data_IF_934306365203
#
_entry.id   IF_934306365203
#
_cell.length_a   1.000
_cell.length_b   1.000
_cell.length_c   1.000
_cell.angle_alpha   90.00
_cell.angle_beta   90.00
_cell.angle_gamma   90.00
#
_symmetry.space_group_name_H-M   'P 1'
#
loop_
_entity.id
_entity.type
_entity.pdbx_description
1 polymer ?
#
# COMPACT_ATOMS: atom_id res chain seq x y z
N UNK A 1 -1.25 -10.41 15.81
CA UNK A 1 -1.42 -9.45 14.69
C UNK A 1 -0.64 -8.18 14.43
N UNK A 2 -0.54 -8.17 13.40
CA UNK A 2 0.89 -7.56 12.41
C UNK A 2 -0.06 -6.17 11.85
N UNK A 3 0.40 -4.97 12.13
CA UNK A 3 -0.41 -3.64 11.71
C UNK A 3 0.13 -4.19 10.00
N UNK A 4 0.70 -4.80 9.37
CA UNK A 4 0.72 -4.82 8.22
C UNK A 4 -0.44 -6.08 7.55
N UNK A 5 -0.43 -6.90 8.70
CA UNK A 5 -2.02 -7.73 8.27
C UNK A 5 -2.77 -7.53 8.40
N UNK A 6 -3.04 -6.88 9.16
CA UNK A 6 -4.36 -5.86 10.18
C UNK A 6 -4.58 -5.04 8.32
N UNK A 7 -3.65 -4.19 7.83
CA UNK A 7 -3.75 -3.70 6.80
C UNK A 7 -4.26 -4.19 5.74
N UNK A 8 -3.60 -5.70 5.07
CA UNK A 8 -3.76 -6.46 4.03
C UNK A 8 -4.92 -7.20 4.43
N UNK A 9 -5.53 -7.53 5.22
CA UNK A 9 -7.32 -8.17 5.20
C UNK A 9 -7.74 -6.74 4.91
N UNK A 10 -7.26 -5.60 5.14
CA UNK A 10 -8.78 -4.45 3.99
C UNK A 10 -7.82 -4.33 3.33
N UNK A 11 -7.21 -4.68 2.90
CA UNK A 11 -6.43 -4.82 1.24
C UNK A 11 -7.33 -5.59 0.24
N UNK A 12 -7.29 -7.11 1.37
CA UNK A 12 -8.15 -8.11 0.55
C UNK A 12 -9.62 -7.79 0.51
N UNK A 13 -9.97 -7.27 1.24
CA UNK A 13 -11.27 -7.45 1.65
C UNK A 13 -12.09 -6.44 0.01
N UNK A 14 -11.40 -5.07 -0.13
CA UNK A 14 -11.33 -4.11 -1.43
C UNK A 14 -11.25 -4.51 -2.26
N UNK A 15 -10.44 -5.60 -2.17
CA UNK A 15 -10.02 -6.10 -3.75
C UNK A 15 -11.12 -7.55 -4.20
N UNK A 16 -11.54 -8.18 -3.08
CA UNK A 16 -12.69 -8.80 -3.24
C UNK A 16 -14.35 -8.05 -3.75
N UNK A 17 -14.27 -6.90 -3.01
CA UNK A 17 -15.23 -6.59 -3.58
C UNK A 17 -15.32 -5.49 -5.02
N UNK A 18 -14.23 -5.23 -5.29
CA UNK A 18 -13.57 -4.19 -6.54
C UNK A 18 -13.43 -4.96 -7.38
N UNK A 19 -12.27 -5.46 -7.40
CA UNK A 19 -11.07 -6.20 -8.29
C UNK A 19 -11.76 -7.94 -8.55
N UNK A 20 -12.01 -8.95 -7.58
CA UNK A 20 -12.25 -10.05 -8.15
C UNK A 20 -13.12 -10.39 -9.25
N UNK A 21 -13.99 -9.40 -9.93
CA UNK A 21 -14.53 -9.61 -11.09
C UNK A 21 -13.43 -9.07 -12.40
N UNK A 22 -12.91 -8.67 -12.49
CA UNK A 22 -12.04 -8.10 -13.75
C UNK A 22 -11.15 -9.82 -14.05
N UNK A 23 -11.27 -9.77 -15.42
CA UNK A 23 -10.66 -10.98 -16.29
C UNK A 23 -9.06 -10.73 -16.26
N UNK A 24 -8.84 -9.61 -15.72
CA UNK A 24 -7.03 -9.53 -15.82
C UNK A 24 -6.79 -8.88 -14.00
N UNK A 25 -6.79 -9.20 -13.09
CA UNK A 25 -6.82 -9.10 -11.85
C UNK A 25 -5.20 -8.68 -11.32
N UNK A 26 -5.42 -7.43 -10.98
CA UNK A 26 -4.25 -7.09 -10.30
C UNK A 26 -3.79 -7.56 -8.64
N UNK A 27 -2.61 -7.75 -8.46
CA UNK A 27 -2.62 -7.53 -7.06
C UNK A 27 -1.67 -7.22 -6.34
N UNK A 28 -2.65 -6.70 -4.90
CA UNK A 28 -2.05 -5.63 -3.97
C UNK A 28 -1.95 -6.71 -2.91
N UNK A 29 -0.23 -5.71 -2.25
CA UNK A 29 0.68 -5.98 -1.21
C UNK A 29 0.43 -4.75 -0.32
N UNK A 30 0.54 -4.87 0.74
CA UNK A 30 1.84 -3.99 1.68
C UNK A 30 2.84 -5.18 2.50
N UNK A 31 3.78 -3.57 2.61
CA UNK A 31 5.05 -3.96 3.10
C UNK A 31 5.69 -2.92 3.73
N UNK A 32 6.74 -3.49 4.45
CA UNK A 32 7.10 -2.24 5.28
C UNK A 32 8.57 -1.84 5.11
N UNK A 33 9.22 -0.73 4.75
CA UNK A 33 10.07 -0.53 4.14
C UNK A 33 10.60 0.23 5.43
N UNK A 34 11.94 0.16 5.41
CA UNK A 34 12.84 0.34 6.76
C UNK A 34 13.75 1.73 5.84
N UNK A 35 13.84 3.09 6.38
CA UNK A 35 14.86 3.87 5.54
C UNK A 35 16.15 3.92 7.29
N UNK A 36 17.21 3.45 6.93
CA UNK A 36 17.88 4.00 8.10
C UNK A 36 19.38 2.67 8.36
N UNK A 37 20.32 3.11 7.17
CA UNK A 37 21.52 1.89 7.41
C UNK A 37 22.36 2.80 8.41
N UNK A 38 22.06 2.56 9.76
CA UNK A 38 23.09 3.24 11.02
C UNK A 38 22.73 2.82 12.08
N UNK A 39 23.80 2.48 12.48
CA UNK A 39 24.36 1.65 14.00
C UNK A 39 23.03 2.50 14.78
N UNK A 40 22.14 2.97 14.96
CA UNK A 40 21.40 3.62 15.72
C UNK A 40 20.05 3.31 15.71
N UNK A 41 19.22 2.35 15.65
CA UNK A 41 18.35 1.93 15.84
C UNK A 41 17.35 2.29 16.52
N UNK A 42 17.52 3.58 17.45
CA UNK A 42 16.37 4.39 17.82
C UNK A 42 15.45 5.12 17.30
N UNK A 43 15.64 5.43 16.10
CA UNK A 43 15.17 6.49 15.35
C UNK A 43 15.11 6.14 13.85
N UNK A 44 14.74 4.74 13.21
CA UNK A 44 14.36 4.06 11.90
C UNK A 44 12.59 4.70 11.73
N UNK A 45 12.88 5.45 10.45
CA UNK A 45 11.84 6.08 9.99
C UNK A 45 10.63 4.53 9.36
N UNK A 46 9.62 4.29 9.75
CA UNK A 46 8.98 3.36 9.08
C UNK A 46 8.22 4.07 8.17
N UNK A 47 7.85 2.90 7.01
CA UNK A 47 7.11 3.60 5.60
C UNK A 47 6.05 2.65 5.24
N UNK A 48 5.15 2.71 5.67
CA UNK A 48 3.64 1.47 4.85
C UNK A 48 3.72 1.51 3.54
N UNK A 49 4.54 0.44 2.51
CA UNK A 49 3.88 0.52 1.15
C UNK A 49 2.71 -0.38 0.94
N UNK A 50 1.84 0.17 -0.06
CA UNK A 50 0.91 -0.21 -0.78
C UNK A 50 1.34 -0.61 -2.14
N UNK A 51 2.10 -1.80 -2.83
CA UNK A 51 2.00 -2.20 -4.41
C UNK A 51 0.94 -2.81 -4.77
N UNK A 52 1.05 -2.49 -6.33
CA UNK A 52 0.19 -3.17 -7.28
C UNK A 52 1.05 -3.77 -8.46
N UNK A 53 0.14 -5.08 -8.49
CA UNK A 53 1.25 -5.46 -9.89
C UNK A 53 0.08 -6.28 -10.57
N UNK A 54 0.13 -5.76 -11.84
CA UNK A 54 -1.06 -5.99 -12.87
C UNK A 54 -0.30 -6.03 -14.41
N UNK A 55 -0.57 -6.79 -14.66
CA UNK A 55 0.20 -6.91 -16.62
C UNK A 55 1.25 -6.71 -16.74
N UNK A 56 2.53 -7.54 -15.98
CA UNK A 56 4.09 -6.99 -15.40
C UNK A 56 4.45 -6.09 -15.51
N UNK A 57 3.31 -4.90 -15.01
CA UNK A 57 4.42 -4.16 -14.74
C UNK A 57 3.65 -3.35 -12.78
N UNK A 58 4.64 -3.33 -11.99
CA UNK A 58 4.61 -2.99 -10.64
C UNK A 58 4.70 -1.79 -10.44
N UNK A 59 3.79 -0.77 -9.42
CA UNK A 59 3.62 -0.09 -8.51
C UNK A 59 3.73 -0.04 -7.71
N UNK A 60 4.24 1.21 -6.76
CA UNK A 60 4.79 1.44 -5.30
C UNK A 60 4.18 2.39 -4.52
N UNK A 61 3.75 2.97 -3.87
CA UNK A 61 3.23 3.97 -3.23
C UNK A 61 3.53 4.08 -1.42
N UNK A 62 3.61 5.23 -0.95
CA UNK A 62 3.79 4.96 0.62
C UNK A 62 2.48 5.68 1.62
N UNK A 63 1.37 4.37 1.70
CA UNK A 63 0.42 5.21 2.73
C UNK A 63 0.62 5.52 3.98
N UNK A 64 -0.26 6.50 4.15
CA UNK A 64 0.03 7.37 6.00
C UNK A 64 1.24 8.09 5.62
N UNK A 65 1.67 8.43 4.92
CA UNK A 65 2.67 9.34 4.94
C UNK A 65 2.42 11.06 6.22
N UNK A 66 3.82 10.49 6.39
CA UNK A 66 4.43 11.23 7.92
C UNK A 66 3.29 12.36 8.96
N UNK A 67 2.67 12.16 9.55
CA UNK A 67 1.86 13.11 10.36
C UNK A 67 1.82 14.43 10.60
N UNK A 68 3.11 15.05 10.02
CA UNK A 68 2.89 16.50 9.79
C UNK A 68 1.98 17.65 8.67
N UNK A 69 1.54 16.85 8.31
CA UNK A 69 -0.29 18.02 7.66
C UNK A 69 -1.26 17.17 8.52
N UNK A 70 -1.83 18.20 8.42
CA UNK A 70 -3.31 17.82 9.01
C UNK A 70 -4.54 16.98 8.36
N UNK A 71 -4.24 17.04 6.88
CA UNK A 71 -4.89 17.20 5.86
C UNK A 71 -4.37 16.27 4.85
N UNK A 72 -5.40 15.40 4.51
CA UNK A 72 -4.98 14.65 3.02
C UNK A 72 -5.05 13.15 3.16
N UNK A 73 -5.44 13.09 4.33
CA UNK A 73 -5.52 11.02 4.31
C UNK A 73 -6.92 10.68 3.21
N UNK A 74 -6.16 9.97 1.52
CA UNK A 74 -6.81 9.41 1.27
C UNK A 74 -6.85 8.14 1.39
N UNK A 75 -8.41 7.29 1.14
CA UNK A 75 -8.89 6.61 1.27
C UNK A 75 -8.21 5.16 0.59
N UNK A 76 -7.97 3.99 1.35
CA UNK A 76 -6.77 2.50 1.24
C UNK A 76 -7.32 2.35 -0.42
N UNK A 77 -9.02 2.71 0.09
CA UNK A 77 -9.36 2.15 -1.60
C UNK A 77 -8.97 3.16 -2.75
N UNK A 78 -9.26 4.71 -2.38
CA UNK A 78 -8.66 5.63 -3.64
C UNK A 78 -7.34 5.30 -3.74
N UNK A 79 -6.79 4.74 -2.88
CA UNK A 79 -4.61 4.57 -3.18
C UNK A 79 -4.44 3.43 -3.98
N UNK A 80 -5.87 2.41 -3.50
CA UNK A 80 -5.18 1.14 -4.55
C UNK A 80 -6.08 1.35 -6.01
N UNK A 81 -7.19 2.26 -6.14
CA UNK A 81 -7.57 2.58 -7.53
C UNK A 81 -6.27 3.62 -7.93
N UNK A 82 -6.05 4.37 -7.70
CA UNK A 82 -4.80 5.27 -8.17
C UNK A 82 -3.74 4.24 -8.26
N UNK A 83 -3.08 3.35 -7.99
CA UNK A 83 -1.93 2.59 -8.27
C UNK A 83 -3.05 1.60 -9.64
N UNK A 84 -3.84 1.26 -9.75
CA UNK A 84 -4.37 0.38 -10.75
C UNK A 84 -4.84 0.95 -12.08
N UNK A 85 -5.23 2.60 -11.71
CA UNK A 85 -5.65 3.20 -12.67
C UNK A 85 -3.95 3.37 -13.57
N UNK A 86 -3.15 3.42 -12.99
CA UNK A 86 -1.54 3.70 -13.12
C UNK A 86 -0.67 2.13 -14.05
N UNK A 87 -1.64 1.32 -14.07
CA UNK A 87 -1.65 0.13 -14.25
C UNK A 87 -2.26 -0.73 -16.11
N UNK A 88 -2.87 0.31 -16.18
CA UNK A 88 -4.02 0.71 -17.42
C UNK A 88 -3.36 1.40 -18.51
#
# INVERSE_FOLDING_TARGET
MDIIQCIQEKVDKIFDEIYSINECQPAFTISLLFEGAGDNKHDMEHKIVLTVEHNDFAFSKVIFPNVKNTYGYESLEEEMRYLYNRTM
#
